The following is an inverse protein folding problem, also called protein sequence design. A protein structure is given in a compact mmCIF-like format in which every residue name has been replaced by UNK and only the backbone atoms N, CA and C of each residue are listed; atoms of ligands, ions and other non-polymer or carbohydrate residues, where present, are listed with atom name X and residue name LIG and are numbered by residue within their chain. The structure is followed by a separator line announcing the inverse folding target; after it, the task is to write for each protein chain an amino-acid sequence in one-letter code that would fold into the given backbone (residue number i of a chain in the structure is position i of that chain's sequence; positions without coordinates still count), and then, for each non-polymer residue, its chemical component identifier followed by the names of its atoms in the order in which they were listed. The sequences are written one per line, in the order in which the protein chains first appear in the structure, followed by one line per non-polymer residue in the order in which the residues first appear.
data_IF_907168433345
#
_entry.id   IF_907168433345
#
_cell.length_a   1.000
_cell.length_b   1.000
_cell.length_c   1.000
_cell.angle_alpha   90.00
_cell.angle_beta   90.00
_cell.angle_gamma   90.00
#
_symmetry.space_group_name_H-M   'P 1'
#
loop_
_entity.id
_entity.type
_entity.pdbx_description
1 polymer ?
#
# COMPACT_ATOMS: atom_id res chain seq x y z
N UNK A 1 46.19 8.87 -52.20
CA UNK A 1 44.78 9.91 -51.83
C UNK A 1 43.91 9.56 -50.27
N UNK A 2 43.88 9.95 -49.51
CA UNK A 2 43.71 9.43 -48.52
C UNK A 2 41.99 9.33 -48.07
N UNK A 3 41.76 7.62 -47.74
CA UNK A 3 39.85 8.23 -47.83
C UNK A 3 39.73 8.32 -46.36
N UNK A 4 38.64 9.65 -46.38
CA UNK A 4 38.17 10.04 -45.29
C UNK A 4 36.80 8.89 -44.62
N UNK A 5 36.61 8.31 -43.88
CA UNK A 5 35.67 7.66 -42.96
C UNK A 5 34.90 8.61 -42.50
N UNK A 6 33.67 8.86 -43.13
CA UNK A 6 32.41 9.71 -42.61
C UNK A 6 32.28 8.95 -40.85
N UNK A 7 31.54 9.56 -39.92
CA UNK A 7 31.68 8.87 -39.06
C UNK A 7 30.25 10.05 -38.23
N UNK A 8 29.48 9.00 -38.35
CA UNK A 8 27.86 9.34 -38.55
C UNK A 8 27.68 10.26 -36.78
N UNK A 9 26.42 11.01 -36.70
CA UNK A 9 26.72 11.85 -35.25
C UNK A 9 25.84 11.08 -34.80
N UNK A 10 26.01 11.05 -33.50
CA UNK A 10 25.50 10.14 -32.13
C UNK A 10 24.14 10.96 -31.85
N UNK A 11 23.01 9.58 -31.78
CA UNK A 11 21.78 10.11 -32.05
C UNK A 11 21.67 11.01 -29.98
N UNK A 12 20.65 11.96 -30.29
CA UNK A 12 19.91 12.78 -28.95
C UNK A 12 19.62 11.39 -28.00
N UNK A 13 20.05 11.52 -26.76
CA UNK A 13 19.82 11.12 -25.76
C UNK A 13 18.56 11.88 -25.46
N UNK A 14 17.22 11.29 -25.50
CA UNK A 14 16.35 11.68 -24.65
C UNK A 14 16.01 11.84 -23.96
N UNK A 15 15.93 12.42 -22.69
CA UNK A 15 15.88 13.21 -21.00
C UNK A 15 14.51 12.52 -20.91
N UNK A 16 13.69 11.29 -20.44
CA UNK A 16 12.41 11.27 -20.23
C UNK A 16 12.08 12.15 -18.81
N UNK A 17 11.05 13.44 -19.19
CA UNK A 17 10.89 14.13 -18.21
C UNK A 17 10.18 13.44 -17.11
N UNK A 18 10.18 13.73 -15.60
CA UNK A 18 9.63 13.05 -14.79
C UNK A 18 7.89 13.42 -15.02
N UNK A 19 7.82 14.57 -15.66
CA UNK A 19 6.73 15.38 -15.26
C UNK A 19 5.58 14.38 -16.79
N UNK A 20 6.15 13.36 -17.40
CA UNK A 20 5.45 12.78 -18.17
C UNK A 20 4.67 11.32 -17.55
N UNK A 21 5.28 11.17 -16.44
CA UNK A 21 4.07 10.29 -15.53
C UNK A 21 2.57 10.40 -14.99
N UNK A 22 2.51 12.05 -15.27
CA UNK A 22 1.34 12.28 -14.86
C UNK A 22 0.26 12.15 -15.61
N UNK A 23 0.01 12.06 -17.15
CA UNK A 23 -0.50 11.77 -18.59
C UNK A 23 -2.12 11.65 -18.39
N UNK A 24 -2.32 10.75 -17.34
CA UNK A 24 -3.93 10.72 -16.74
C UNK A 24 -4.00 10.49 -15.03
N UNK A 25 -3.73 11.60 -14.85
CA UNK A 25 -4.14 12.23 -13.08
C UNK A 25 -5.52 11.46 -12.63
N UNK A 26 -6.48 11.65 -13.57
CA UNK A 26 -7.64 11.56 -12.73
C UNK A 26 -7.63 9.86 -12.63
N UNK A 27 -7.22 9.17 -12.98
CA UNK A 27 -7.77 7.78 -12.88
C UNK A 27 -6.90 7.54 -11.85
N UNK A 28 -5.39 7.71 -11.62
CA UNK A 28 -4.29 7.22 -10.84
C UNK A 28 -4.83 8.23 -9.84
N UNK A 29 -5.20 9.02 -9.08
CA UNK A 29 -5.66 9.67 -7.97
C UNK A 29 -6.97 8.96 -7.44
N UNK A 30 -7.96 8.52 -8.29
CA UNK A 30 -9.18 7.92 -7.84
C UNK A 30 -8.54 6.65 -7.22
N UNK A 31 -7.63 5.73 -7.92
CA UNK A 31 -7.74 4.53 -7.48
C UNK A 31 -6.55 4.46 -6.11
N UNK A 32 -5.55 5.33 -6.44
CA UNK A 32 -4.30 5.68 -5.57
C UNK A 32 -4.97 6.23 -4.06
N UNK A 33 -6.00 7.06 -4.51
CA UNK A 33 -6.63 8.22 -3.24
C UNK A 33 -7.37 6.74 -2.61
N UNK A 34 -8.48 5.68 -3.25
CA UNK A 34 -8.92 4.46 -2.58
C UNK A 34 -7.90 3.66 -1.69
N UNK A 35 -6.91 3.69 -2.28
CA UNK A 35 -5.59 3.12 -1.72
C UNK A 35 -5.32 3.72 -0.12
N UNK A 36 -5.35 4.76 -0.77
CA UNK A 36 -4.56 5.55 0.97
C UNK A 36 -5.65 5.75 2.11
N UNK A 37 -7.14 5.81 1.58
CA UNK A 37 -8.27 5.72 2.41
C UNK A 37 -7.83 4.54 3.42
N UNK A 38 -7.96 3.18 2.15
CA UNK A 38 -8.03 2.15 3.30
C UNK A 38 -6.70 1.67 4.42
N UNK A 39 -5.36 2.43 3.31
CA UNK A 39 -4.28 2.08 4.24
C UNK A 39 -4.36 3.04 5.47
N UNK A 40 -5.06 4.40 5.49
CA UNK A 40 -5.06 5.04 6.77
C UNK A 40 -6.30 4.51 7.45
N UNK A 41 -6.68 4.06 6.62
CA UNK A 41 -8.04 3.24 7.78
C UNK A 41 -7.91 1.82 8.87
N UNK A 42 -6.70 1.26 7.93
CA UNK A 42 -6.41 0.33 8.60
C UNK A 42 -4.94 0.56 9.40
N UNK A 43 -4.53 1.52 9.29
CA UNK A 43 -2.96 2.62 10.23
C UNK A 43 -4.06 3.09 11.32
N UNK A 44 -5.09 3.53 11.09
CA UNK A 44 -6.19 4.28 12.12
C UNK A 44 -7.06 2.98 13.49
N UNK A 45 -6.91 2.12 12.41
CA UNK A 45 -7.90 0.93 13.37
C UNK A 45 -6.39 0.13 14.10
N UNK A 46 -5.33 0.00 13.70
CA UNK A 46 -4.38 -0.62 14.54
C UNK A 46 -3.98 0.20 15.33
N UNK A 47 -3.83 1.97 15.54
CA UNK A 47 -3.45 2.63 16.07
C UNK A 47 -4.39 2.64 17.06
N UNK A 48 -4.95 2.68 17.00
CA UNK A 48 -6.00 2.44 17.94
C UNK A 48 -6.17 1.44 19.02
N UNK A 49 -5.74 0.04 18.31
CA UNK A 49 -5.89 -1.19 19.18
C UNK A 49 -4.86 -1.06 19.78
N UNK A 50 -3.36 -0.74 19.36
CA UNK A 50 -2.23 -0.01 20.23
C UNK A 50 -2.22 0.93 21.25
N UNK A 51 -2.98 1.69 21.09
CA UNK A 51 -3.20 2.66 22.28
C UNK A 51 -3.62 2.40 22.84
N UNK A 52 -5.19 1.58 23.17
CA UNK A 52 -5.70 0.82 23.75
C UNK A 52 -4.97 -0.37 24.88
N UNK A 53 -4.36 -0.86 24.13
CA UNK A 53 -3.33 -1.90 24.83
C UNK A 53 -2.11 -0.76 25.70
N UNK A 54 -1.59 0.00 25.14
CA UNK A 54 -0.78 1.16 25.41
C UNK A 54 -1.28 1.81 26.82
N UNK A 55 -2.49 1.97 26.81
CA UNK A 55 -2.91 2.50 28.32
C UNK A 55 -3.36 1.69 29.14
N UNK A 56 -3.65 0.69 28.26
CA UNK A 56 -4.09 -0.81 30.00
C UNK A 56 -2.60 -1.08 30.85
N UNK A 57 -1.69 -0.80 29.73
CA UNK A 57 -0.06 -1.23 30.34
C UNK A 57 0.42 -0.25 31.72
N UNK A 58 -0.37 1.13 30.89
CA UNK A 58 0.61 1.94 32.10
C UNK A 58 -0.33 2.11 33.47
N UNK A 59 -1.77 2.23 32.88
CA UNK A 59 -2.61 2.00 34.07
C UNK A 59 -2.63 0.52 35.66
N UNK A 60 -2.04 0.12 34.66
CA UNK A 60 -1.59 -1.41 35.62
C UNK A 60 -0.74 -1.05 36.47
N UNK A 61 0.34 -0.77 35.43
CA UNK A 61 1.84 -0.55 36.10
C UNK A 61 1.74 0.77 37.24
N UNK A 62 0.96 1.97 36.93
CA UNK A 62 0.68 2.86 37.90
C UNK A 62 -0.27 2.21 39.25
N UNK A 63 -1.24 1.41 39.20
CA UNK A 63 -2.01 0.37 40.15
C UNK A 63 -0.79 -0.48 41.35
N UNK A 64 0.28 -1.03 40.08
CA UNK A 64 1.13 -1.77 41.02
C UNK A 64 1.79 -1.35 41.74
N UNK A 65 2.34 0.48 41.53
CA UNK A 65 3.32 0.99 42.05
C UNK A 65 2.10 1.75 43.36
N UNK A 66 0.70 1.96 43.12
CA UNK A 66 0.09 2.21 44.22
C UNK A 66 -0.09 1.12 45.78
N UNK A 67 -0.24 -0.15 45.34
CA UNK A 67 -0.17 -1.19 45.78
C UNK A 67 0.99 -1.52 46.33
N UNK A 68 2.25 -0.85 45.93
CA UNK A 68 3.53 -1.70 46.42
C UNK A 68 3.38 0.01 47.67
N UNK A 69 2.69 1.02 47.36
CA UNK A 69 3.05 2.02 48.67
C UNK A 69 1.91 1.56 49.59
N UNK A 70 0.96 1.22 49.32
CA UNK A 70 -0.04 0.62 50.20
C UNK A 70 0.55 -0.51 51.12
N UNK A 71 1.46 -1.60 50.47
CA UNK A 71 1.80 -2.61 51.63
C UNK A 71 2.95 -2.02 52.31
N UNK A 72 3.54 -0.89 52.01
CA UNK A 72 4.97 -0.27 52.09
C UNK A 72 4.51 -0.13 53.45
N UNK A 73 3.22 0.89 53.45
CA UNK A 73 2.58 1.80 54.98
C UNK A 73 1.72 0.72 55.59
N UNK A 74 1.30 -0.21 55.06
CA UNK A 74 0.82 -1.55 56.35
C UNK A 74 2.26 -2.43 56.64
N UNK A 75 2.99 -2.47 56.08
CA UNK A 75 3.79 -3.08 56.19
C UNK A 75 4.54 -2.35 58.29
N UNK A 76 4.77 -1.06 57.71
CA UNK A 76 5.36 -0.57 58.81
C UNK A 76 4.21 -0.08 60.05
N UNK A 77 3.21 -0.07 59.73
CA UNK A 77 1.85 -0.04 60.97
C UNK A 77 1.41 -0.95 61.72
N UNK A 78 2.37 -2.38 61.20
CA UNK A 78 1.96 -3.91 61.75
C UNK A 78 3.37 -3.82 62.63
N UNK A 79 4.20 -3.38 62.09
CA UNK A 79 5.80 -3.39 62.40
C UNK A 79 5.50 -2.37 63.94
N UNK A 80 4.73 -1.46 63.71
CA UNK A 80 4.53 -0.11 64.77
C UNK A 80 3.77 -0.71 65.94
N UNK A 81 2.22 -1.73 65.41
CA UNK A 81 1.60 -2.27 66.27
C UNK A 81 2.28 -3.60 66.90
N UNK A 82 3.44 -4.12 66.58
CA UNK A 82 4.08 -5.18 66.80
C UNK A 82 5.33 -5.16 67.98
N UNK A 83 5.52 -3.65 67.83
CA UNK A 83 6.26 -3.22 68.81
C UNK A 83 6.07 -2.80 69.76
N UNK A 84 4.77 -1.52 69.83
CA UNK A 84 4.11 -1.35 71.40
C UNK A 84 3.75 -2.07 71.58
N UNK A 85 3.36 -3.62 71.51
CA UNK A 85 2.52 -4.34 72.06
C UNK A 85 3.72 -5.00 72.68
N UNK A 86 4.73 -5.15 72.55
CA UNK A 86 5.82 -6.56 73.20
C UNK A 86 6.35 -5.13 74.58
N UNK A 87 6.80 -3.82 74.11
CA UNK A 87 6.73 -2.79 74.35
C UNK A 87 5.65 -2.95 76.57
N UNK A 88 4.75 -3.24 75.75
CA UNK A 88 3.51 -3.16 76.72
C UNK A 88 2.91 -4.44 77.43
N UNK A 89 3.88 -5.14 77.36
CA UNK A 89 3.57 -6.67 77.95
C UNK A 89 4.41 -6.99 79.21
N UNK A 90 3.40 -6.89 80.25
CA UNK A 90 4.23 -7.44 81.96
C UNK A 90 4.91 -8.17 81.88
N UNK A 91 5.38 -9.32 81.12
CA UNK A 91 5.54 -10.63 81.32
C UNK A 91 6.92 -10.22 80.80
N UNK A 92 7.10 -9.66 79.17
CA UNK A 92 7.99 -9.65 78.40
C UNK A 92 8.50 -8.24 78.10
N UNK A 93 8.23 -7.69 78.17
CA UNK A 93 8.20 -6.34 78.02
C UNK A 93 9.89 -5.64 78.73
N UNK A 94 10.65 -6.73 79.95
CA UNK A 94 11.62 -6.34 80.12
C UNK A 94 12.53 -6.83 79.26
N UNK A 95 12.54 -8.19 78.44
CA UNK A 95 13.45 -8.89 77.72
C UNK A 95 14.21 -8.21 77.02
N UNK A 96 15.39 -8.50 77.23
CA UNK A 96 16.14 -7.52 75.93
C UNK A 96 16.73 -8.54 74.29
N UNK A 97 16.13 -9.81 74.74
CA UNK A 97 16.90 -10.66 73.75
C UNK A 97 15.80 -10.49 73.19
N UNK A 98 14.23 -10.74 73.10
CA UNK A 98 13.32 -10.65 72.41
C UNK A 98 13.16 -9.39 71.55
N UNK A 99 13.03 -8.06 72.35
CA UNK A 99 13.22 -6.95 71.79
C UNK A 99 14.14 -6.81 70.87
N UNK A 100 15.76 -7.45 70.77
CA UNK A 100 16.33 -7.31 70.08
C UNK A 100 15.96 -8.18 68.62
N UNK A 101 15.52 -9.23 68.73
CA UNK A 101 15.09 -10.26 67.75
C UNK A 101 13.96 -10.20 67.20
N UNK A 102 13.18 -9.33 67.61
CA UNK A 102 12.22 -8.31 66.72
C UNK A 102 11.88 -7.21 66.00
N UNK A 103 13.08 -6.16 66.81
CA UNK A 103 13.68 -5.05 66.14
C UNK A 103 14.60 -5.30 64.92
N UNK A 104 15.58 -6.72 64.92
CA UNK A 104 15.93 -6.74 64.14
C UNK A 104 15.35 -7.37 62.89
N UNK A 105 14.67 -8.08 63.03
CA UNK A 105 13.57 -8.85 62.15
C UNK A 105 12.63 -7.66 61.33
N UNK A 106 11.86 -7.10 61.88
CA UNK A 106 11.50 -6.02 61.69
C UNK A 106 12.32 -4.73 60.56
N UNK A 107 13.29 -4.80 61.22
CA UNK A 107 13.82 -3.66 60.17
C UNK A 107 14.69 -4.37 58.93
N UNK A 108 14.98 -5.48 58.81
CA UNK A 108 15.36 -6.65 57.98
C UNK A 108 14.04 -6.46 57.09
N UNK A 109 13.03 -7.21 57.85
CA UNK A 109 11.28 -6.72 56.59
C UNK A 109 11.02 -5.24 56.56
N UNK A 110 11.11 -4.27 56.99
CA UNK A 110 11.16 -2.96 56.39
C UNK A 110 12.00 -2.19 55.56
N UNK A 111 13.17 -3.02 55.77
CA UNK A 111 14.41 -2.51 54.72
C UNK A 111 13.91 -3.28 53.13
N UNK A 112 13.50 -4.39 52.86
CA UNK A 112 13.40 -5.34 52.36
C UNK A 112 12.12 -4.77 51.34
N UNK A 113 11.09 -4.55 51.94
CA UNK A 113 9.84 -3.58 51.80
C UNK A 113 10.24 -2.60 50.77
N UNK A 114 10.73 -1.75 51.68
CA UNK A 114 11.33 -0.43 51.00
C UNK A 114 11.84 -0.61 49.58
N UNK A 115 13.48 -1.44 49.71
CA UNK A 115 14.14 -2.30 48.54
C UNK A 115 12.80 -2.55 47.28
N UNK A 116 11.58 -3.28 47.60
CA UNK A 116 11.04 -3.73 46.51
C UNK A 116 9.80 -2.67 46.41
N UNK A 117 9.59 -1.65 46.63
CA UNK A 117 8.86 -0.27 46.48
C UNK A 117 10.01 0.34 45.56
N UNK A 118 11.11 0.61 45.76
CA UNK A 118 12.10 1.49 45.43
C UNK A 118 12.21 0.87 43.59
N UNK A 119 12.50 -0.31 43.76
CA UNK A 119 12.49 -0.51 42.22
C UNK A 119 11.62 -0.90 41.77
N UNK A 120 9.78 -0.93 41.93
CA UNK A 120 8.99 -1.18 41.44
C UNK A 120 8.67 0.44 41.02
N UNK A 121 8.95 1.71 41.16
CA UNK A 121 9.04 2.86 41.09
C UNK A 121 10.05 2.97 40.24
N UNK A 122 11.20 2.90 39.99
CA UNK A 122 12.16 2.52 39.15
C UNK A 122 11.81 1.91 37.81
N UNK A 123 11.11 0.86 37.83
CA UNK A 123 10.71 -0.20 36.79
C UNK A 123 9.40 0.76 36.55
N UNK A 124 8.73 1.64 36.81
CA UNK A 124 7.67 2.34 36.12
C UNK A 124 8.11 3.61 36.09
N UNK A 125 8.80 4.14 35.84
CA UNK A 125 9.72 5.04 35.17
C UNK A 125 9.95 4.65 33.94
N UNK A 126 11.25 3.54 34.03
CA UNK A 126 11.28 2.79 32.92
C UNK A 126 10.74 2.47 31.66
N UNK A 127 9.41 2.11 32.34
CA UNK A 127 8.31 1.24 31.20
C UNK A 127 7.50 2.65 30.75
N UNK A 128 7.58 3.70 31.27
CA UNK A 128 6.44 5.26 30.76
C UNK A 128 7.72 5.57 29.66
N UNK A 129 9.21 5.78 30.05
CA UNK A 129 9.92 6.14 28.94
C UNK A 129 10.13 5.10 27.72
N UNK A 130 10.18 4.31 28.04
CA UNK A 130 10.20 3.02 27.05
C UNK A 130 8.87 2.62 25.89
N UNK A 131 7.25 3.10 26.71
CA UNK A 131 6.31 3.57 25.48
C UNK A 131 6.27 4.55 25.21
N UNK A 132 6.79 5.67 25.17
CA UNK A 132 6.79 7.10 24.79
C UNK A 132 8.09 6.64 23.62
N UNK A 133 8.67 6.06 23.88
CA UNK A 133 9.37 5.95 22.13
C UNK A 133 8.80 4.69 21.32
N UNK A 134 8.44 3.62 21.89
CA UNK A 134 7.34 2.30 21.64
C UNK A 134 6.58 3.29 20.35
N UNK A 135 5.82 3.69 21.29
CA UNK A 135 4.63 5.05 20.28
C UNK A 135 5.44 5.86 19.23
N UNK A 136 6.03 6.58 19.34
CA UNK A 136 6.93 7.26 18.73
C UNK A 136 7.64 6.16 17.18
N UNK A 137 7.92 5.16 17.36
CA UNK A 137 8.27 3.96 16.82
C UNK A 137 7.78 3.58 15.69
N UNK A 138 6.21 3.05 16.37
CA UNK A 138 4.79 2.65 15.91
C UNK A 138 4.44 4.04 14.83
N UNK A 139 4.17 4.74 15.17
CA UNK A 139 3.68 6.55 14.92
C UNK A 139 4.44 7.01 13.37
N UNK A 140 5.87 6.15 13.92
CA UNK A 140 6.87 6.54 12.11
C UNK A 140 6.57 5.30 11.34
N UNK A 141 6.91 4.13 11.74
CA UNK A 141 6.50 3.05 10.84
C UNK A 141 5.21 3.26 9.95
N UNK A 142 3.96 3.14 11.03
CA UNK A 142 2.82 3.66 10.50
C UNK A 142 3.17 4.40 8.82
N UNK A 143 3.57 5.41 9.21
CA UNK A 143 3.86 6.80 8.59
C UNK A 143 4.27 6.36 7.18
N UNK A 144 5.83 5.81 7.36
CA UNK A 144 6.32 5.26 6.40
C UNK A 144 5.48 4.17 5.64
N UNK A 145 4.83 3.52 5.86
CA UNK A 145 4.12 2.49 6.03
C UNK A 145 3.03 2.95 5.25
N UNK A 146 2.60 4.10 5.45
CA UNK A 146 1.46 4.97 4.56
C UNK A 146 1.50 5.39 3.31
N UNK A 147 2.84 6.06 3.22
CA UNK A 147 3.58 7.19 2.36
C UNK A 147 4.49 5.64 1.03
N UNK A 148 4.69 4.70 1.96
CA UNK A 148 5.26 3.31 0.65
C UNK A 148 4.90 2.70 0.33
N UNK A 149 2.89 3.05 0.72
CA UNK A 149 2.27 1.99 0.20
C UNK A 149 1.02 3.29 -1.09
N UNK A 150 1.60 4.69 -0.75
CA UNK A 150 1.47 5.72 -1.38
C UNK A 150 1.90 5.68 -2.92
N UNK A 151 3.26 5.62 -2.80
CA UNK A 151 4.44 5.86 -4.13
C UNK A 151 4.39 4.65 -4.50
N UNK A 152 4.14 2.74 -4.25
CA UNK A 152 3.99 1.83 -4.78
C UNK A 152 2.36 2.05 -5.45
N UNK A 153 1.00 2.29 -4.87
CA UNK A 153 0.25 2.70 -5.86
C UNK A 153 0.42 3.89 -6.92
N UNK A 154 1.00 5.20 -6.59
CA UNK A 154 1.37 5.37 -7.92
C UNK A 154 2.13 4.86 -8.92
N UNK A 155 3.16 3.93 -8.46
CA UNK A 155 3.90 2.80 -9.84
C UNK A 155 3.29 2.14 -10.34
N UNK A 156 2.27 1.50 -9.67
CA UNK A 156 1.20 0.29 -10.50
C UNK A 156 0.39 1.03 -10.92
N UNK A 157 -0.64 2.22 -10.70
CA UNK A 157 -1.42 2.69 -11.69
C UNK A 157 -0.99 3.72 -13.10
N UNK A 158 0.07 3.62 -12.74
CA UNK A 158 0.87 4.28 -14.17
C UNK A 158 0.87 3.35 -15.16
N UNK A 159 1.45 1.62 -14.39
CA UNK A 159 1.66 1.23 -15.69
C UNK A 159 0.47 0.39 -16.67
N UNK A 160 -0.73 0.70 -15.78
CA UNK A 160 -2.22 0.43 -16.13
C UNK A 160 -2.81 1.40 -16.95
N UNK A 161 -2.96 2.65 -16.49
CA UNK A 161 -3.75 3.56 -16.79
C UNK A 161 -3.29 4.47 -18.10
N UNK A 162 -1.82 4.32 -18.56
CA UNK A 162 -1.46 4.48 -20.07
C UNK A 162 -1.90 3.69 -20.70
N UNK A 163 -1.15 2.88 -20.55
CA UNK A 163 -2.26 1.20 -21.42
C UNK A 163 -3.85 1.50 -22.10
N UNK A 164 -4.25 1.83 -20.54
CA UNK A 164 -6.24 1.93 -20.69
C UNK A 164 -6.24 2.74 -21.82
N UNK A 165 -5.73 4.14 -21.47
CA UNK A 165 -6.00 4.99 -22.80
C UNK A 165 -5.83 4.83 -24.09
N UNK A 166 -4.48 4.25 -24.27
CA UNK A 166 -4.55 3.74 -25.71
C UNK A 166 -5.20 3.18 -26.31
N UNK A 167 -5.60 2.04 -25.61
CA UNK A 167 -6.65 0.44 -25.87
C UNK A 167 -7.57 1.63 -26.22
N UNK A 168 -8.13 1.99 -25.26
CA UNK A 168 -9.36 3.10 -25.77
C UNK A 168 -9.76 3.78 -26.85
N UNK A 169 -8.28 4.49 -27.54
CA UNK A 169 -8.32 5.12 -28.82
C UNK A 169 -8.47 4.08 -29.70
N UNK A 170 -7.81 2.94 -29.45
CA UNK A 170 -7.56 1.60 -30.58
C UNK A 170 -9.13 1.03 -31.04
N UNK A 171 -9.70 0.78 -29.61
CA UNK A 171 -10.84 0.05 -29.75
C UNK A 171 -11.92 1.21 -30.52
N UNK A 172 -11.71 2.35 -30.26
CA UNK A 172 -12.40 3.33 -31.00
C UNK A 172 -12.45 3.30 -32.40
N UNK A 173 -10.90 3.67 -32.80
CA UNK A 173 -10.47 3.62 -34.55
C UNK A 173 -10.72 2.02 -34.97
N UNK A 174 -10.85 1.27 -34.54
CA UNK A 174 -11.33 -0.48 -35.21
C UNK A 174 -12.82 0.16 -34.94
N UNK A 175 -13.82 0.83 -34.09
CA UNK A 175 -15.24 0.53 -33.64
C UNK A 175 -15.78 1.53 -35.14
N UNK A 176 -15.12 2.36 -35.89
CA UNK A 176 -15.16 3.55 -37.05
C UNK A 176 -14.72 3.06 -38.14
N UNK A 177 -14.54 1.25 -38.23
CA UNK A 177 -14.31 0.53 -39.26
C UNK A 177 -12.86 0.82 -39.71
N UNK A 178 -11.93 1.38 -39.00
CA UNK A 178 -10.14 1.55 -39.15
C UNK A 178 -10.04 -0.05 -38.91
N UNK A 179 -9.76 -0.74 -39.93
CA UNK A 179 -8.87 -1.44 -39.56
C UNK A 179 -7.04 -1.87 -39.44
N UNK A 180 -6.48 -1.17 -39.97
CA UNK A 180 -5.11 -0.58 -39.87
C UNK A 180 -4.47 0.40 -38.87
N UNK A 181 -4.31 -0.01 -38.02
CA UNK A 181 -3.72 0.20 -37.11
C UNK A 181 -1.96 -0.10 -36.67
N UNK A 182 -1.27 0.76 -36.64
CA UNK A 182 0.31 0.55 -36.33
C UNK A 182 0.64 0.68 -34.83
N UNK A 183 0.42 0.58 -34.01
CA UNK A 183 0.39 0.32 -32.73
C UNK A 183 0.78 -0.71 -32.10
N UNK A 184 1.78 -0.62 -30.73
CA UNK A 184 2.54 -1.30 -29.67
C UNK A 184 2.00 -0.83 -28.34
N UNK A 185 1.76 -1.75 -27.59
CA UNK A 185 1.79 -1.28 -26.23
C UNK A 185 3.39 -1.31 -25.56
N UNK A 186 4.27 -0.18 -24.65
CA UNK A 186 5.34 -0.44 -24.50
C UNK A 186 5.33 -1.53 -23.64
N UNK A 187 6.91 -1.79 -23.80
CA UNK A 187 7.45 -3.23 -22.94
C UNK A 187 7.44 -3.41 -21.43
N UNK A 188 6.76 -3.64 -20.66
CA UNK A 188 6.90 -4.14 -19.52
C UNK A 188 5.66 -3.31 -18.61
N UNK A 189 4.47 -3.04 -19.56
CA UNK A 189 2.65 -2.58 -19.17
C UNK A 189 2.54 -3.79 -19.12
N UNK A 190 1.09 -3.95 -17.98
CA UNK A 190 0.40 -4.76 -17.91
C UNK A 190 -0.55 -5.32 -18.67
N UNK A 191 -1.04 -4.64 -19.73
CA UNK A 191 -1.74 -4.76 -20.93
C UNK A 191 -1.53 -5.12 -22.55
N UNK A 192 -0.66 -5.49 -22.07
CA UNK A 192 0.37 -6.45 -23.16
C UNK A 192 -0.40 -7.36 -23.71
N UNK A 193 -0.55 -8.81 -22.74
CA UNK A 193 -1.20 -9.70 -23.13
C UNK A 193 -2.85 -9.55 -24.15
N UNK A 194 -3.44 -8.35 -23.54
CA UNK A 194 -4.95 -7.86 -24.08
C UNK A 194 -4.48 -7.26 -25.03
N UNK A 195 -3.65 -6.42 -25.33
CA UNK A 195 -3.37 -5.75 -26.72
C UNK A 195 -3.15 -6.60 -27.70
N UNK A 196 -2.52 -7.75 -27.26
CA UNK A 196 -1.86 -9.23 -28.26
C UNK A 196 -2.81 -9.99 -28.86
N UNK A 197 -3.81 -10.33 -27.99
CA UNK A 197 -5.01 -10.56 -28.05
C UNK A 197 -6.30 -9.87 -28.66
N UNK A 198 -6.21 -8.69 -28.78
CA UNK A 198 -7.03 -7.68 -29.36
C UNK A 198 -6.66 -7.12 -30.54
N UNK A 199 -4.83 -7.29 -30.87
CA UNK A 199 -4.16 -7.48 -32.27
C UNK A 199 -4.79 -8.64 -33.07
N UNK A 200 -4.89 -9.51 -32.66
CA UNK A 200 -4.96 -10.79 -33.09
C UNK A 200 -6.79 -10.56 -33.76
N UNK A 201 -7.26 -10.36 -32.78
CA UNK A 201 -8.59 -10.00 -33.16
C UNK A 201 -8.74 -9.14 -34.59
N UNK A 202 -8.32 -7.94 -34.51
CA UNK A 202 -8.52 -6.79 -35.66
C UNK A 202 -7.58 -7.69 -37.09
N UNK A 203 -6.43 -8.26 -36.66
CA UNK A 203 -5.93 -8.90 -38.06
C UNK A 203 -6.82 -10.47 -38.29
N UNK A 204 -7.48 -10.67 -37.94
CA UNK A 204 -8.37 -11.69 -38.60
C UNK A 204 -9.55 -10.51 -38.89
N UNK A 205 -10.18 -9.49 -38.25
CA UNK A 205 -11.13 -9.02 -39.20
C UNK A 205 -10.72 -8.65 -40.50
N UNK A 206 -9.61 -7.94 -40.52
CA UNK A 206 -8.42 -7.72 -41.80
C UNK A 206 -8.78 -8.67 -42.89
N UNK A 207 -8.29 -9.79 -42.29
CA UNK A 207 -8.26 -11.16 -43.13
C UNK A 207 -9.86 -11.28 -43.45
N UNK A 208 -10.70 -11.29 -43.09
CA UNK A 208 -12.18 -11.68 -43.08
C UNK A 208 -12.83 -10.46 -44.21
N UNK A 209 -12.49 -9.09 -44.17
CA UNK A 209 -12.73 -8.02 -44.96
C UNK A 209 -12.02 -8.01 -46.55
N UNK A 210 -10.79 -8.67 -46.25
CA UNK A 210 -10.18 -8.95 -47.32
C UNK A 210 -11.05 -9.75 -48.64
N UNK A 211 -11.36 -10.89 -47.98
CA UNK A 211 -11.86 -11.90 -48.34
C UNK A 211 -13.13 -11.75 -48.92
N UNK A 212 -13.71 -11.09 -48.24
CA UNK A 212 -15.11 -10.54 -48.62
C UNK A 212 -15.18 -9.28 -49.91
N UNK A 213 -14.26 -8.62 -50.24
CA UNK A 213 -13.87 -7.80 -50.96
C UNK A 213 -13.50 -8.16 -52.65
N UNK A 214 -12.86 -9.57 -52.16
CA UNK A 214 -12.56 -10.49 -53.36
C UNK A 214 -13.78 -11.39 -53.93
N UNK A 215 -14.39 -11.81 -53.06
CA UNK A 215 -15.69 -12.11 -53.51
C UNK A 215 -16.88 -11.09 -54.26
N UNK A 216 -16.23 -9.53 -53.31
CA UNK A 216 -17.39 -8.91 -54.42
C UNK A 216 -16.82 -8.57 -56.09
N UNK A 217 -15.15 -8.68 -55.80
CA UNK A 217 -14.85 -8.03 -57.26
C UNK A 217 -15.06 -9.13 -58.17
N UNK A 218 -15.42 -10.54 -57.73
CA UNK A 218 -15.71 -11.54 -58.67
C UNK A 218 -17.10 -11.51 -59.25
N UNK A 219 -17.91 -11.21 -57.85
CA UNK A 219 -19.67 -10.94 -58.65
C UNK A 219 -19.26 -9.73 -59.25
N UNK A 220 -18.84 -8.85 -59.32
CA UNK A 220 -19.04 -7.69 -60.14
C UNK A 220 -18.79 -7.94 -61.78
N UNK A 221 -17.30 -9.01 -61.89
CA UNK A 221 -17.47 -9.15 -63.08
C UNK A 221 -18.35 -10.54 -63.46
N UNK A 222 -18.52 -11.02 -62.82
CA UNK A 222 -19.91 -11.74 -63.48
C UNK A 222 -21.41 -10.91 -63.65
N UNK A 223 -21.46 -10.26 -63.13
CA UNK A 223 -22.80 -9.29 -63.30
C UNK A 223 -22.70 -8.42 -63.98
N UNK A 224 -21.25 -7.72 -64.39
CA UNK A 224 -20.50 -7.23 -65.88
C UNK A 224 -20.86 -8.07 -67.49
N UNK A 225 -20.02 -9.34 -66.97
CA UNK A 225 -20.30 -10.05 -68.09
C UNK A 225 -21.62 -10.62 -68.39
N UNK A 226 -22.67 -10.67 -67.43
CA UNK A 226 -24.05 -11.19 -67.41
C UNK A 226 -24.95 -10.08 -68.16
N UNK A 227 -24.86 -8.80 -68.18
CA UNK A 227 -25.09 -7.51 -68.79
C UNK A 227 -25.81 -6.73 -67.63
N UNK A 228 -25.68 -7.02 -66.39
CA UNK A 228 -26.29 -6.40 -65.29
C UNK A 228 -26.45 -4.70 -65.72
N UNK A 229 -27.22 -3.77 -65.52
CA UNK A 229 -27.73 -2.20 -65.53
C UNK A 229 -26.29 -1.58 -64.86
N UNK A 230 -25.66 -0.49 -65.40
CA UNK A 230 -24.84 0.43 -65.20
C UNK A 230 -25.23 0.55 -63.77
N UNK A 231 -26.44 1.44 -63.03
CA UNK A 231 -26.64 1.64 -61.90
C UNK A 231 -26.09 0.83 -60.63
N UNK A 232 -26.69 -0.68 -61.13
CA UNK A 232 -26.46 -1.65 -60.29
C UNK A 232 -24.39 -2.05 -60.06
N UNK A 233 -24.05 -1.91 -61.58
CA UNK A 233 -22.55 -1.72 -61.36
C UNK A 233 -22.14 -1.09 -60.64
N UNK A 234 -22.49 -0.05 -60.79
CA UNK A 234 -21.66 1.38 -59.50
C UNK A 234 -22.33 1.19 -58.10
N UNK A 235 -23.55 0.98 -57.69
CA UNK A 235 -23.79 0.92 -56.78
C UNK A 235 -23.19 -0.49 -55.75
N UNK A 236 -22.48 -1.46 -56.74
CA UNK A 236 -21.27 -2.50 -56.21
C UNK A 236 -20.05 -2.10 -55.94
N UNK A 237 -19.94 -0.90 -56.51
CA UNK A 237 -18.27 -0.80 -56.60
C UNK A 237 -18.21 0.19 -55.31
N UNK A 238 -18.99 0.96 -55.03
CA UNK A 238 -19.01 1.86 -54.38
C UNK A 238 -19.02 1.41 -52.96
N UNK A 239 -19.52 -0.22 -52.82
CA UNK A 239 -19.66 -0.99 -51.57
C UNK A 239 -18.12 -1.39 -51.39
N UNK A 240 -17.46 -1.91 -52.42
CA UNK A 240 -16.31 -2.53 -52.66
C UNK A 240 -15.17 -1.61 -52.26
N UNK A 241 -15.21 -0.12 -52.93
CA UNK A 241 -14.19 1.01 -52.41
C UNK A 241 -14.68 1.94 -50.95
N UNK A 242 -15.78 1.34 -50.36
CA UNK A 242 -15.74 1.39 -48.78
C UNK A 242 -15.41 0.64 -48.18
N UNK A 243 -15.22 -0.87 -48.38
CA UNK A 243 -14.97 -1.91 -47.84
C UNK A 243 -13.59 -1.85 -47.62
N UNK A 244 -12.80 -1.20 -49.43
CA UNK A 244 -11.30 -0.99 -49.10
C UNK A 244 -11.12 0.21 -48.13
N UNK A 245 -11.46 1.27 -48.23
CA UNK A 245 -11.46 2.30 -47.71
C UNK A 245 -11.12 1.86 -46.38
N UNK A 246 -11.83 0.88 -45.13
CA UNK A 246 -11.60 0.10 -44.02
C UNK A 246 -9.86 -0.30 -43.88
N UNK A 247 -9.45 -0.96 -44.86
CA UNK A 247 -8.22 -1.37 -44.80
C UNK A 247 -7.00 -0.77 -45.07
N UNK A 248 -7.09 0.29 -45.89
CA UNK A 248 -6.20 1.48 -46.56
C UNK A 248 -5.97 2.47 -45.47
N UNK A 249 -7.01 2.66 -44.66
CA UNK A 249 -6.50 3.95 -43.47
C UNK A 249 -5.99 3.64 -41.68
#
# INVERSE_FOLDING_TARGET
MATASSTAPPKPRYKRSIKNYLVDSRFQLKYTGFILILALFISAVLGAFLWRTSQSVVEQSGKVAEQSKKVAEESRKVSDIVKMQIEKDPVYGQDPELAKAFGGGAAVSDAEVKKQQEEVLRQQEGLVTQQTHMRAMIVGVLGIMVILIGILGIYFTHKVAGPIYKMKLLLGQVGEGKLNFQGRLRKGDELQDFFETFATMVEKLKSRQHGEVEKLEKALEIARTKGATEDVLVALTDVRDEMKRSLDV
#
